data_IF_445121652713
#
_entry.id   IF_445121652713
#
_cell.length_a   1.000
_cell.length_b   1.000
_cell.length_c   1.000
_cell.angle_alpha   90.00
_cell.angle_beta   90.00
_cell.angle_gamma   90.00
#
_symmetry.space_group_name_H-M   'P 1'
#
loop_
_entity.id
_entity.type
_entity.pdbx_description
1 polymer ?
#
# COMPACT_ATOMS: atom_id res chain seq x y z
N UNK A 1 13.89 28.76 47.75
CA UNK A 1 13.39 28.98 46.86
C UNK A 1 13.74 29.37 45.57
N UNK A 2 14.88 29.86 45.85
CA UNK A 2 15.39 30.70 44.36
C UNK A 2 16.41 29.35 43.75
N UNK A 3 16.89 28.52 44.81
CA UNK A 3 17.64 27.28 44.46
C UNK A 3 16.98 25.94 43.66
N UNK A 4 15.58 26.01 44.53
CA UNK A 4 14.68 25.03 43.48
C UNK A 4 14.22 25.36 42.26
N UNK A 5 14.26 26.34 41.88
CA UNK A 5 14.11 27.21 40.40
C UNK A 5 14.70 26.85 39.73
N UNK A 6 16.27 27.12 40.36
CA UNK A 6 17.88 27.13 38.96
C UNK A 6 17.40 25.13 39.03
N UNK A 7 17.34 24.81 39.70
CA UNK A 7 17.39 23.03 39.76
C UNK A 7 16.31 22.73 38.26
N UNK A 8 15.01 23.07 38.72
CA UNK A 8 14.50 22.75 37.68
C UNK A 8 14.10 23.24 36.15
N UNK A 9 14.98 24.47 36.12
CA UNK A 9 14.95 25.39 34.88
C UNK A 9 16.31 24.69 34.26
N UNK A 10 17.04 24.11 34.90
CA UNK A 10 18.24 23.57 34.58
C UNK A 10 17.82 21.81 34.11
N UNK A 11 17.17 21.23 34.67
CA UNK A 11 16.14 19.88 34.10
C UNK A 11 15.46 20.23 33.15
N UNK A 12 14.60 21.00 33.24
CA UNK A 12 14.01 21.61 31.49
C UNK A 12 15.02 21.76 30.28
N UNK A 13 15.74 22.34 30.78
CA UNK A 13 16.78 22.98 29.57
C UNK A 13 17.29 21.21 29.03
N UNK A 14 17.76 20.68 29.88
CA UNK A 14 18.64 19.74 29.73
C UNK A 14 17.47 18.14 28.88
N UNK A 15 16.31 18.48 29.31
CA UNK A 15 15.09 17.89 28.53
C UNK A 15 14.91 18.30 27.02
N UNK A 16 15.09 19.45 26.85
CA UNK A 16 14.71 20.52 25.35
C UNK A 16 15.79 20.28 24.89
N UNK A 17 17.25 20.08 25.41
CA UNK A 17 18.33 19.86 24.72
C UNK A 17 18.29 18.40 24.42
N UNK A 18 17.80 17.50 24.96
CA UNK A 18 17.78 15.71 24.41
C UNK A 18 16.32 16.05 23.22
N UNK A 19 15.55 16.70 23.44
CA UNK A 19 14.81 16.66 22.67
C UNK A 19 15.06 17.41 21.14
N UNK A 20 15.90 18.17 21.58
CA UNK A 20 16.21 18.88 20.27
C UNK A 20 17.59 18.17 18.83
N UNK A 21 17.98 17.43 20.25
CA UNK A 21 19.23 16.21 19.50
C UNK A 21 18.60 15.03 19.21
N UNK A 22 17.18 14.48 19.61
CA UNK A 22 16.87 13.28 19.10
C UNK A 22 16.50 13.87 17.55
N UNK A 23 15.43 15.12 17.81
CA UNK A 23 14.88 15.91 16.72
C UNK A 23 15.98 15.91 15.38
N UNK A 24 17.16 16.30 15.84
CA UNK A 24 18.69 16.59 14.72
C UNK A 24 18.50 15.46 13.95
N UNK A 25 18.88 14.29 14.88
CA UNK A 25 19.15 13.05 14.72
C UNK A 25 18.69 12.46 13.56
N UNK A 26 17.13 12.51 14.32
CA UNK A 26 15.92 11.54 12.81
C UNK A 26 15.68 12.51 11.62
N UNK A 27 16.11 14.18 11.86
CA UNK A 27 16.22 14.77 10.84
C UNK A 27 17.23 14.48 9.76
N UNK A 28 18.24 14.30 10.30
CA UNK A 28 19.10 13.91 9.25
C UNK A 28 19.22 12.47 8.60
N UNK A 29 19.29 11.66 9.13
CA UNK A 29 18.85 10.08 8.90
C UNK A 29 17.91 10.31 7.99
N UNK A 30 16.90 10.98 8.09
CA UNK A 30 15.85 10.83 7.11
C UNK A 30 16.03 11.38 5.71
N UNK A 31 16.82 12.66 5.60
CA UNK A 31 16.98 13.12 4.68
C UNK A 31 17.99 12.39 3.59
N UNK A 32 18.73 11.54 4.50
CA UNK A 32 19.11 10.35 3.81
C UNK A 32 18.38 9.34 3.16
N UNK A 33 17.67 8.87 4.10
CA UNK A 33 16.73 7.75 3.61
C UNK A 33 15.72 8.53 2.75
N UNK A 34 15.29 9.83 2.38
CA UNK A 34 14.36 10.28 1.97
C UNK A 34 15.18 10.92 0.10
N UNK A 35 16.41 11.27 -0.03
CA UNK A 35 17.29 10.85 -0.72
C UNK A 35 17.52 9.89 -1.27
N UNK A 36 17.58 8.63 -1.17
CA UNK A 36 17.96 7.72 -1.56
C UNK A 36 16.60 6.85 -2.04
N UNK A 37 15.53 7.15 -1.46
CA UNK A 37 14.77 6.41 -2.31
C UNK A 37 13.67 7.15 -2.60
N UNK A 38 14.05 8.69 -2.72
CA UNK A 38 13.50 9.96 -3.86
C UNK A 38 14.35 9.33 -5.70
N UNK A 39 15.67 9.09 -5.49
CA UNK A 39 16.59 8.68 -6.74
C UNK A 39 16.02 7.48 -7.16
N UNK A 40 15.88 6.31 -5.96
CA UNK A 40 15.45 5.31 -6.85
C UNK A 40 14.35 5.14 -6.73
N UNK A 41 13.29 5.65 -6.54
CA UNK A 41 11.67 5.56 -6.53
C UNK A 41 11.33 5.93 -7.71
N UNK A 42 12.25 7.04 -7.91
CA UNK A 42 11.86 8.39 -9.26
C UNK A 42 12.76 6.91 -10.38
N UNK A 43 13.69 6.66 -10.21
CA UNK A 43 14.56 5.43 -11.44
C UNK A 43 13.32 4.65 -11.93
N UNK A 44 12.72 3.83 -10.79
CA UNK A 44 11.43 2.86 -11.03
C UNK A 44 10.44 3.11 -11.27
N UNK A 45 9.93 4.00 -10.86
CA UNK A 45 8.98 5.08 -11.37
C UNK A 45 8.82 5.07 -13.25
N UNK A 46 9.90 6.11 -13.75
CA UNK A 46 10.64 6.52 -14.99
C UNK A 46 10.67 4.60 -15.80
N UNK A 47 11.01 3.08 -14.56
CA UNK A 47 11.49 2.26 -15.41
C UNK A 47 9.77 1.23 -15.74
N UNK A 48 9.22 1.57 -15.24
CA UNK A 48 7.84 0.99 -15.04
C UNK A 48 7.22 1.88 -15.99
N UNK A 49 6.99 2.82 -15.98
CA UNK A 49 6.30 3.67 -17.05
C UNK A 49 7.14 3.16 -18.50
N UNK A 50 8.34 3.49 -18.35
CA UNK A 50 9.04 3.45 -20.23
C UNK A 50 8.53 1.42 -20.37
N UNK A 51 8.75 0.47 -19.49
CA UNK A 51 7.90 -0.35 -19.76
C UNK A 51 7.01 -1.01 -20.07
N UNK A 52 5.90 0.25 -19.66
CA UNK A 52 4.30 -0.12 -20.02
C UNK A 52 4.39 0.88 -21.35
N UNK A 53 5.11 1.90 -21.53
CA UNK A 53 4.63 1.93 -22.85
C UNK A 53 5.50 1.47 -23.98
N UNK A 54 6.33 1.01 -24.13
CA UNK A 54 7.22 0.62 -24.62
C UNK A 54 6.54 -1.02 -25.36
N UNK A 55 5.66 -1.97 -24.12
CA UNK A 55 4.40 -2.82 -24.38
C UNK A 55 3.35 -1.85 -25.09
N UNK A 56 2.95 -1.21 -25.01
CA UNK A 56 1.73 -0.62 -25.52
C UNK A 56 1.96 -0.53 -27.02
N UNK A 57 3.42 0.11 -27.37
CA UNK A 57 4.01 0.03 -29.10
C UNK A 57 4.59 -1.37 -29.67
N UNK A 58 4.68 -2.21 -28.83
CA UNK A 58 4.69 -3.69 -29.06
C UNK A 58 4.20 -4.93 -28.58
N UNK A 59 2.87 -5.00 -28.88
CA UNK A 59 1.90 -6.08 -28.85
C UNK A 59 2.53 -7.27 -28.67
N UNK A 60 3.74 -7.60 -29.00
CA UNK A 60 3.74 -9.06 -29.29
C UNK A 60 5.01 -9.39 -27.79
N UNK A 61 5.47 -8.50 -26.90
CA UNK A 61 5.77 -8.43 -25.75
C UNK A 61 5.13 -9.15 -24.73
N UNK A 62 3.66 -8.78 -24.72
CA UNK A 62 2.53 -9.86 -23.89
C UNK A 62 3.12 -11.60 -24.60
N UNK A 63 3.71 -11.66 -25.45
CA UNK A 63 4.17 -13.36 -25.47
C UNK A 63 5.10 -13.85 -24.87
N UNK A 64 5.46 -12.71 -24.66
CA UNK A 64 6.97 -12.79 -23.72
C UNK A 64 7.13 -13.31 -22.04
N UNK A 65 5.56 -13.25 -22.17
CA UNK A 65 5.26 -13.04 -20.11
C UNK A 65 5.82 -14.37 -19.90
N UNK A 66 5.98 -15.57 -20.29
CA UNK A 66 5.93 -16.56 -19.86
C UNK A 66 7.51 -16.92 -19.42
N UNK A 67 8.25 -16.01 -20.59
CA UNK A 67 9.82 -15.96 -20.38
C UNK A 67 10.07 -15.01 -19.24
N UNK A 68 9.53 -14.19 -19.38
CA UNK A 68 9.82 -12.52 -18.21
C UNK A 68 9.17 -14.07 -16.55
N UNK A 69 8.61 -14.26 -16.92
CA UNK A 69 8.24 -15.21 -15.48
C UNK A 69 9.61 -15.79 -14.68
N UNK A 70 9.82 -16.61 -15.80
CA UNK A 70 11.03 -17.80 -15.50
C UNK A 70 12.39 -16.84 -15.16
N UNK A 71 12.77 -16.15 -15.74
CA UNK A 71 13.74 -14.79 -15.68
C UNK A 71 13.79 -14.32 -13.88
N UNK A 72 12.48 -13.55 -13.60
CA UNK A 72 12.19 -13.32 -12.29
C UNK A 72 12.17 -13.99 -11.56
N UNK A 73 11.94 -15.47 -11.40
CA UNK A 73 11.48 -16.58 -10.52
C UNK A 73 13.11 -17.08 -10.18
N UNK A 74 14.08 -17.03 -11.48
CA UNK A 74 15.35 -17.58 -11.77
C UNK A 74 15.84 -16.12 -10.86
N UNK A 75 15.98 -15.10 -11.30
CA UNK A 75 16.54 -13.58 -10.51
C UNK A 75 16.40 -14.15 -8.67
N UNK A 76 15.08 -13.88 -8.19
CA UNK A 76 14.94 -14.35 -6.59
C UNK A 76 15.43 -15.62 -6.63
N UNK A 77 15.60 -16.47 -7.09
CA UNK A 77 16.37 -17.85 -6.67
C UNK A 77 17.93 -17.16 -6.84
N UNK A 78 18.35 -16.47 -7.83
CA UNK A 78 19.82 -16.20 -7.42
C UNK A 78 20.39 -15.44 -6.26
N UNK A 79 19.38 -14.39 -6.03
CA UNK A 79 19.65 -13.42 -4.97
C UNK A 79 18.64 -13.96 -3.70
N UNK A 80 18.37 -15.57 -3.24
CA UNK A 80 18.08 -15.80 -2.18
C UNK A 80 16.90 -15.21 -1.38
N UNK A 81 16.11 -14.64 -2.40
CA UNK A 81 14.89 -13.76 -2.30
C UNK A 81 13.57 -14.03 -2.11
N UNK A 82 13.50 -16.12 -2.59
CA UNK A 82 12.46 -16.48 -2.78
C UNK A 82 11.54 -15.96 -1.02
N UNK A 83 10.16 -16.07 -1.74
CA UNK A 83 9.37 -16.27 -0.72
C UNK A 83 9.44 -14.90 -0.19
N UNK A 84 9.91 -13.76 -0.25
CA UNK A 84 9.84 -12.71 -0.04
C UNK A 84 9.60 -11.58 -0.45
N UNK A 85 8.39 -11.22 0.35
CA UNK A 85 7.00 -9.74 0.05
C UNK A 85 7.03 -9.00 0.91
N UNK A 86 5.86 -7.76 0.73
CA UNK A 86 5.53 -7.10 1.60
C UNK A 86 5.33 -7.47 2.81
N UNK A 87 4.75 -8.32 3.12
CA UNK A 87 5.16 -9.45 4.81
C UNK A 87 5.69 -9.51 5.22
N UNK A 88 6.94 -9.99 4.46
CA UNK A 88 8.42 -9.73 5.41
C UNK A 88 8.91 -8.40 5.73
N UNK A 89 8.34 -7.45 4.96
CA UNK A 89 8.54 -5.96 5.79
C UNK A 89 8.06 -5.51 6.65
N UNK A 90 6.96 -5.82 6.52
CA UNK A 90 6.00 -6.09 7.97
C UNK A 90 7.07 -6.70 9.17
N UNK A 91 6.95 -7.88 8.57
CA UNK A 91 7.96 -8.69 9.55
C UNK A 91 9.20 -8.12 10.53
N UNK A 92 9.95 -8.00 9.62
CA UNK A 92 10.76 -6.82 10.27
C UNK A 92 11.00 -5.67 10.93
N UNK A 93 9.41 -4.73 10.59
CA UNK A 93 9.11 -4.51 11.73
C UNK A 93 8.78 -4.74 12.83
N UNK A 94 7.77 -5.22 12.64
CA UNK A 94 7.23 -6.46 14.05
C UNK A 94 8.56 -7.23 14.95
N UNK A 95 8.73 -7.85 14.26
CA UNK A 95 9.81 -8.77 15.05
C UNK A 95 10.73 -9.01 14.78
N UNK A 96 11.59 -7.64 14.34
CA UNK A 96 13.21 -7.17 14.16
C UNK A 96 13.87 -8.14 13.17
N UNK A 97 12.80 -9.04 12.19
CA UNK A 97 13.55 -9.72 11.31
C UNK A 97 14.41 -8.92 10.07
N UNK A 98 15.27 -10.10 10.05
CA UNK A 98 16.69 -8.98 8.88
C UNK A 98 16.23 -8.92 7.14
N UNK A 99 16.42 -7.93 7.08
CA UNK A 99 15.51 -7.98 5.67
C UNK A 99 17.17 -8.07 4.73
N UNK A 100 17.28 -8.74 3.25
CA UNK A 100 17.99 -9.10 2.41
C UNK A 100 18.27 -7.71 1.58
N UNK A 101 19.58 -7.12 1.08
CA UNK A 101 19.43 -6.12 0.68
C UNK A 101 19.21 -6.33 -1.46
N UNK A 102 19.72 -7.31 -1.57
CA UNK A 102 19.20 -8.08 -2.87
C UNK A 102 17.77 -8.12 -2.94
N UNK A 103 17.14 -8.23 -2.14
CA UNK A 103 15.49 -7.92 -2.32
C UNK A 103 15.28 -6.08 -2.96
N UNK A 104 15.96 -5.42 -2.99
CA UNK A 104 15.72 -4.31 -3.52
C UNK A 104 15.90 -4.57 -5.06
N UNK A 105 16.91 -4.68 -6.07
CA UNK A 105 17.22 -5.29 -7.57
C UNK A 105 16.03 -6.00 -7.71
N UNK A 106 16.14 -7.61 -6.67
CA UNK A 106 15.01 -8.51 -6.68
C UNK A 106 13.46 -7.87 -7.63
N UNK A 107 12.88 -7.27 -6.70
CA UNK A 107 11.73 -6.25 -6.71
C UNK A 107 11.69 -5.54 -7.99
N UNK A 108 12.65 -4.54 -7.95
CA UNK A 108 13.18 -3.80 -9.26
C UNK A 108 12.76 -4.71 -10.27
N UNK A 109 13.49 -5.22 -10.84
CA UNK A 109 13.41 -6.12 -12.02
C UNK A 109 12.55 -6.57 -12.43
N UNK A 110 11.82 -7.20 -11.08
CA UNK A 110 10.89 -8.33 -11.35
C UNK A 110 9.75 -7.45 -11.40
N UNK A 111 9.19 -6.25 -11.14
CA UNK A 111 8.28 -5.61 -11.65
C UNK A 111 7.99 -4.78 -12.43
N UNK A 112 9.36 -4.56 -13.13
CA UNK A 112 9.55 -3.98 -14.17
C UNK A 112 9.04 -5.12 -15.49
N UNK A 113 9.78 -6.32 -15.48
CA UNK A 113 9.57 -7.24 -16.51
C UNK A 113 7.86 -7.50 -16.44
N UNK A 114 7.18 -7.42 -15.30
CA UNK A 114 6.12 -8.19 -15.41
C UNK A 114 5.32 -7.21 -15.96
N UNK A 115 5.47 -5.44 -15.85
CA UNK A 115 4.77 -4.24 -16.01
C UNK A 115 5.44 -4.47 -17.90
N UNK A 116 6.28 -4.85 -18.46
CA UNK A 116 6.98 -4.88 -19.62
C UNK A 116 6.01 -5.79 -20.41
N UNK A 117 6.18 -7.45 -19.83
CA UNK A 117 5.35 -8.43 -20.49
C UNK A 117 4.05 -7.93 -20.20
N UNK A 118 3.23 -7.51 -19.71
CA UNK A 118 1.80 -7.03 -19.49
C UNK A 118 1.09 -8.30 -18.14
N UNK A 119 1.81 -8.59 -17.05
CA UNK A 119 1.48 -9.04 -16.28
C UNK A 119 0.63 -8.28 -15.53
N UNK A 120 -0.45 -8.21 -14.88
CA UNK A 120 -1.12 -7.13 -14.06
C UNK A 120 -0.63 -7.23 -12.73
N UNK A 121 -0.43 -6.26 -12.10
CA UNK A 121 0.15 -5.45 -10.43
C UNK A 121 0.23 -4.05 -10.62
N UNK A 122 -0.14 -3.79 -9.64
CA UNK A 122 0.70 -2.45 -8.98
C UNK A 122 2.07 -2.35 -9.05
N UNK A 123 2.49 -0.67 -8.24
CA UNK A 123 3.66 -1.20 -8.45
C UNK A 123 4.22 -0.37 -6.68
N UNK A 124 2.95 -0.35 -6.03
CA UNK A 124 2.94 -0.08 -4.48
C UNK A 124 3.86 -1.21 -3.67
N UNK A 125 2.93 -2.40 -3.19
CA UNK A 125 3.54 -3.64 -3.18
C UNK A 125 5.30 -3.37 -3.17
N UNK A 126 5.68 -3.26 -3.98
CA UNK A 126 7.01 -3.02 -4.57
C UNK A 126 8.17 -2.02 -4.18
N UNK A 127 7.04 -0.12 -3.66
CA UNK A 127 7.69 0.51 -3.14
C UNK A 127 7.90 0.07 -1.48
N UNK A 128 6.70 -0.57 -0.84
CA UNK A 128 7.22 -0.58 0.83
C UNK A 128 8.14 -1.68 0.47
N UNK A 129 8.50 -2.70 -0.35
CA UNK A 129 9.69 -3.83 -0.06
C UNK A 129 11.09 -2.70 -0.40
N UNK A 130 10.70 -2.14 -1.18
CA UNK A 130 11.92 -1.44 -1.55
C UNK A 130 12.57 -0.16 -0.36
N UNK A 131 11.80 0.53 -0.32
CA UNK A 131 11.37 1.58 0.54
C UNK A 131 12.01 0.88 2.22
N UNK A 132 11.54 -0.15 2.51
CA UNK A 132 11.41 -0.58 4.29
C UNK A 132 13.23 -1.76 3.69
N UNK A 133 13.46 -1.59 2.58
CA UNK A 133 14.93 -2.83 2.33
C UNK A 133 15.96 -1.44 2.51
N UNK A 134 15.92 -0.22 2.38
CA UNK A 134 16.56 0.62 1.91
C UNK A 134 17.22 1.18 3.43
N UNK A 135 15.45 1.30 3.99
CA UNK A 135 15.41 2.50 5.90
C UNK A 135 16.34 1.32 6.51
N UNK A 136 15.78 -0.17 6.17
CA UNK A 136 16.45 -1.04 7.13
C UNK A 136 18.12 -1.21 7.44
N UNK A 137 18.46 -1.42 5.58
CA UNK A 137 20.08 -1.44 5.68
C UNK A 137 20.51 0.55 6.10
N UNK A 138 20.18 1.59 5.45
CA UNK A 138 20.45 2.94 6.71
C UNK A 138 20.54 2.76 7.73
N UNK A 139 19.07 2.08 8.37
CA UNK A 139 19.42 1.89 10.17
C UNK A 139 20.98 0.88 10.07
N UNK A 140 20.67 -0.12 9.86
CA UNK A 140 22.16 -0.90 9.90
C UNK A 140 23.82 0.23 9.84
N UNK A 141 23.25 0.55 8.35
CA UNK A 141 24.97 1.20 8.22
C UNK A 141 24.79 2.49 9.40
N UNK A 142 24.35 2.93 9.99
CA UNK A 142 24.67 4.20 10.91
C UNK A 142 24.25 3.77 12.42
N UNK A 143 24.19 1.76 12.73
CA UNK A 143 24.34 1.55 13.68
C UNK A 143 23.36 1.65 15.02
N UNK A 144 22.17 2.02 14.53
CA UNK A 144 20.98 2.55 15.03
C UNK A 144 20.63 0.95 16.34
N UNK A 145 20.15 1.05 17.09
CA UNK A 145 19.60 0.07 18.07
C UNK A 145 18.37 -0.57 17.19
N UNK A 146 17.88 -1.68 17.59
CA UNK A 146 16.38 -2.26 17.22
C UNK A 146 15.29 -1.65 17.11
N UNK A 147 15.08 -0.94 17.77
CA UNK A 147 13.69 0.22 18.32
C UNK A 147 14.11 1.17 16.61
N UNK A 148 15.04 1.62 17.11
CA UNK A 148 15.15 2.91 15.84
C UNK A 148 15.60 2.31 14.48
N UNK A 149 15.94 0.89 14.07
CA UNK A 149 15.53 0.63 12.63
C UNK A 149 14.96 0.02 12.62
N UNK A 150 13.95 -0.82 13.03
CA UNK A 150 12.29 -0.20 12.83
C UNK A 150 11.88 0.97 12.68
N UNK A 151 11.63 1.88 13.00
CA UNK A 151 11.29 3.60 12.72
C UNK A 151 12.45 4.01 11.44
N UNK A 152 13.28 3.50 11.21
CA UNK A 152 14.29 3.42 10.01
C UNK A 152 13.52 2.82 8.45
N UNK A 153 13.09 1.63 8.87
CA UNK A 153 12.70 0.89 8.01
C UNK A 153 10.91 1.63 7.49
N UNK A 154 10.34 1.90 8.55
CA UNK A 154 9.05 2.48 8.23
C UNK A 154 9.37 4.44 7.48
N UNK A 155 10.29 4.96 8.07
CA UNK A 155 10.87 6.08 7.13
C UNK A 155 10.89 5.65 5.69
N UNK A 156 12.13 4.47 5.22
CA UNK A 156 12.00 4.36 4.17
C UNK A 156 10.94 4.04 3.40
N UNK A 157 9.72 2.95 4.22
CA UNK A 157 8.62 2.64 3.36
C UNK A 157 7.79 3.61 2.82
N UNK A 158 7.61 4.73 3.75
CA UNK A 158 7.22 6.23 3.59
C UNK A 158 7.72 6.95 2.85
N UNK A 159 8.88 7.22 2.18
CA UNK A 159 10.11 7.99 1.60
C UNK A 159 9.76 7.47 0.43
N UNK A 160 9.52 6.09 -0.05
CA UNK A 160 9.22 5.53 -1.49
C UNK A 160 8.40 5.80 -1.76
N UNK A 161 7.08 5.35 -1.34
CA UNK A 161 5.40 5.30 -0.99
C UNK A 161 5.40 7.31 -1.84
N UNK A 162 6.02 8.02 -1.49
CA UNK A 162 5.60 9.37 -1.92
C UNK A 162 6.66 9.52 -2.76
N UNK A 163 7.64 9.35 -3.03
CA UNK A 163 8.54 9.14 -4.48
C UNK A 163 7.78 9.10 -5.48
N UNK A 164 6.86 7.46 -5.41
CA UNK A 164 5.92 7.27 -6.57
C UNK A 164 4.43 7.78 -7.09
N UNK A 165 3.74 8.41 -5.66
CA UNK A 165 2.73 8.83 -5.76
C UNK A 165 2.40 10.02 -5.61
N UNK A 166 3.37 10.71 -5.21
CA UNK A 166 3.13 12.14 -4.68
C UNK A 166 2.32 12.98 -3.65
N UNK A 167 2.19 11.66 -2.77
CA UNK A 167 1.10 11.98 -1.98
C UNK A 167 2.30 11.95 -0.54
N UNK A 168 3.15 12.84 -0.31
CA UNK A 168 4.06 12.60 1.42
C UNK A 168 2.77 12.24 2.51
N UNK A 169 1.86 12.95 2.92
CA UNK A 169 1.08 12.98 4.05
C UNK A 169 0.81 11.48 4.26
N UNK A 170 -0.04 11.01 3.07
CA UNK A 170 -0.78 9.89 2.76
C UNK A 170 0.32 8.60 3.59
N UNK A 171 1.49 8.89 2.85
CA UNK A 171 3.03 7.72 2.82
C UNK A 171 2.92 7.64 4.54
N UNK A 172 3.39 9.06 4.86
CA UNK A 172 3.92 8.76 6.56
C UNK A 172 2.94 8.30 7.15
N UNK A 173 1.40 8.44 6.65
CA UNK A 173 0.53 8.04 8.04
C UNK A 173 -0.06 6.28 7.54
N UNK A 174 0.44 5.94 6.54
CA UNK A 174 0.24 4.97 5.42
C UNK A 174 0.99 3.87 6.23
N UNK A 175 2.31 4.25 6.22
CA UNK A 175 3.62 3.66 7.11
C UNK A 175 3.79 3.48 8.63
N UNK A 176 2.80 4.08 9.03
CA UNK A 176 3.01 4.04 10.77
C UNK A 176 1.31 3.43 10.79
N UNK A 177 0.41 3.11 9.81
CA UNK A 177 -1.10 2.41 10.44
C UNK A 177 -0.92 0.96 10.09
N UNK A 178 -0.61 0.59 8.54
CA UNK A 178 -0.48 -0.35 7.73
C UNK A 178 0.23 -1.67 8.43
N UNK A 179 1.47 -1.56 9.47
CA UNK A 179 1.86 -2.91 10.44
C UNK A 179 0.98 -3.02 11.60
N UNK A 180 0.12 -2.60 11.93
CA UNK A 180 -0.69 -2.88 13.38
C UNK A 180 -2.06 -1.63 13.45
N UNK A 181 -3.14 -2.69 13.71
CA UNK A 181 -4.10 -1.99 13.73
C UNK A 181 -4.39 -1.56 15.01
N UNK A 182 -4.88 -0.26 15.44
CA UNK A 182 -5.40 -0.15 16.89
C UNK A 182 -4.27 0.32 16.98
N UNK A 183 -3.31 0.61 16.56
CA UNK A 183 -1.50 1.55 17.42
C UNK A 183 -1.36 2.37 16.33
N UNK A 184 -0.99 3.42 16.73
CA UNK A 184 0.15 4.59 16.09
C UNK A 184 1.20 4.40 16.50
N UNK A 185 2.43 4.03 15.88
CA UNK A 185 3.88 4.74 16.22
C UNK A 185 4.15 6.09 16.49
N UNK A 186 3.80 6.77 16.82
CA UNK A 186 3.73 8.74 17.01
C UNK A 186 5.41 8.62 16.93
N UNK A 187 6.10 8.22 17.54
CA UNK A 187 7.45 8.19 17.55
C UNK A 187 7.96 8.55 16.60
N UNK A 188 7.71 7.40 15.07
CA UNK A 188 7.97 7.60 14.23
C UNK A 188 7.43 8.81 12.68
N UNK A 189 6.69 9.49 13.67
CA UNK A 189 5.86 10.26 12.88
C UNK A 189 7.04 11.37 12.10
N UNK A 190 7.84 12.34 12.92
CA UNK A 190 9.04 12.91 12.24
C UNK A 190 9.94 12.12 11.68
N UNK A 191 10.47 11.33 11.29
CA UNK A 191 11.21 10.36 10.55
C UNK A 191 10.26 10.12 9.38
N UNK A 192 9.30 9.48 9.74
CA UNK A 192 8.51 9.41 8.37
C UNK A 192 7.91 10.41 7.61
N UNK A 193 7.66 11.46 8.06
CA UNK A 193 6.93 12.60 7.22
C UNK A 193 8.68 13.20 6.49
N UNK A 194 9.37 13.66 7.47
CA UNK A 194 10.71 13.97 6.57
C UNK A 194 11.44 12.88 5.82
N UNK A 195 11.63 11.84 5.80
CA UNK A 195 11.64 11.28 4.52
C UNK A 195 10.89 11.16 3.47
N UNK A 196 9.59 11.36 3.83
CA UNK A 196 8.57 11.23 3.04
C UNK A 196 8.51 12.61 2.29
N UNK A 197 8.52 13.60 2.37
CA UNK A 197 9.22 15.15 1.64
C UNK A 197 10.12 15.22 1.33
N UNK A 198 11.16 14.76 1.89
CA UNK A 198 12.15 14.69 1.14
C UNK A 198 12.24 13.97 -0.07
N UNK A 199 11.54 12.59 -0.11
CA UNK A 199 11.78 12.09 -1.20
C UNK A 199 11.22 12.50 -2.44
N UNK A 200 9.84 12.94 -2.20
CA UNK A 200 8.80 13.67 -2.83
C UNK A 200 9.13 15.18 -3.38
N UNK A 201 10.09 15.45 -3.37
CA UNK A 201 10.85 16.70 -3.36
C UNK A 201 11.79 16.25 -4.30
N UNK A 202 12.97 15.16 -4.21
CA UNK A 202 13.46 14.55 -5.07
C UNK A 202 12.57 13.87 -6.24
N UNK A 203 11.59 13.70 -5.96
CA UNK A 203 10.69 12.92 -7.25
C UNK A 203 10.56 14.13 -8.11
N UNK A 204 10.44 15.01 -7.30
CA UNK A 204 9.59 16.41 -8.39
C UNK A 204 11.02 16.77 -9.33
N UNK A 205 12.12 16.86 -8.65
CA UNK A 205 13.29 17.68 -9.21
C UNK A 205 13.72 15.93 -10.70
N UNK A 206 13.05 14.86 -10.41
CA UNK A 206 13.58 14.00 -11.41
C UNK A 206 12.45 14.06 -12.47
N UNK A 207 11.05 15.00 -12.49
CA UNK A 207 10.61 15.02 -13.50
C UNK A 207 9.31 14.21 -12.99
N UNK A 208 9.01 13.50 -12.08
CA UNK A 208 8.14 12.62 -11.67
C UNK A 208 6.75 13.29 -11.30
N UNK A 209 5.69 13.81 -11.88
CA UNK A 209 4.60 14.28 -11.52
C UNK A 209 3.89 13.44 -10.07
N UNK A 210 3.40 14.59 -9.33
CA UNK A 210 2.60 13.93 -8.48
C UNK A 210 0.76 13.28 -8.82
N UNK A 211 0.09 12.27 -8.73
CA UNK A 211 -0.99 11.99 -8.63
C UNK A 211 -1.83 12.89 -8.43
N UNK A 212 -2.57 13.22 -9.59
CA UNK A 212 -4.23 14.48 -8.92
C UNK A 212 -4.85 14.29 -9.84
N UNK A 213 -6.05 14.13 -9.63
CA UNK A 213 -7.30 13.55 -10.27
C UNK A 213 -8.19 15.26 -9.60
N UNK A 214 -8.83 15.43 -10.96
CA UNK A 214 -9.96 16.10 -10.70
C UNK A 214 -11.79 15.26 -10.34
N UNK A 215 -12.46 16.23 -9.89
CA UNK A 215 -13.82 15.25 -9.29
C UNK A 215 -14.38 16.23 -8.80
N UNK A 216 -15.94 16.13 -9.39
CA UNK A 216 -17.06 17.22 -8.91
C UNK A 216 -17.58 16.61 -7.98
N UNK A 217 -17.79 16.67 -6.69
CA UNK A 217 -18.74 15.85 -5.46
C UNK A 217 -19.64 17.31 -5.80
N UNK A 218 -20.84 16.12 -5.60
CA UNK A 218 -21.93 16.35 -5.22
C UNK A 218 -22.44 17.36 -3.60
N UNK A 219 -23.47 18.14 -3.48
CA UNK A 219 -23.86 19.16 -3.21
C UNK A 219 -23.97 18.20 -1.56
N UNK A 220 -23.55 18.56 -0.36
CA UNK A 220 -23.57 18.20 1.16
C UNK A 220 -24.91 17.98 1.31
N UNK A 221 -25.84 16.85 0.72
CA UNK A 221 -27.19 16.93 0.87
C UNK A 221 -27.83 15.44 2.25
N UNK A 222 -28.71 15.29 3.35
CA UNK A 222 -28.84 14.82 3.61
C UNK A 222 -29.06 12.98 2.85
N UNK A 223 -30.05 13.08 1.81
CA UNK A 223 -30.17 12.03 1.01
C UNK A 223 -29.25 11.49 0.07
N UNK A 224 -28.02 12.96 0.00
CA UNK A 224 -27.02 12.14 -0.66
C UNK A 224 -26.13 11.49 0.15
N UNK A 225 -25.95 12.09 1.78
CA UNK A 225 -25.48 11.11 2.68
C UNK A 225 -25.86 9.80 2.47
N UNK A 226 -27.14 9.43 2.68
CA UNK A 226 -27.60 8.27 3.04
C UNK A 226 -27.08 7.84 1.43
N UNK A 227 -27.50 8.00 0.73
CA UNK A 227 -26.78 6.99 -0.93
C UNK A 227 -25.33 6.64 -0.70
N UNK A 228 -24.98 7.50 -0.55
CA UNK A 228 -23.01 7.71 -0.25
C UNK A 228 -23.02 6.39 1.03
N UNK A 229 -23.63 6.21 1.80
CA UNK A 229 -23.58 5.55 3.02
C UNK A 229 -24.11 3.48 2.76
N UNK A 230 -25.35 3.71 1.77
CA UNK A 230 -25.34 2.62 1.08
C UNK A 230 -24.45 2.03 0.22
N UNK A 231 -24.06 3.13 -0.82
CA UNK A 231 -23.16 2.55 -1.33
C UNK A 231 -21.77 1.98 -0.60
N UNK A 232 -21.13 3.05 0.31
CA UNK A 232 -19.99 2.79 1.54
C UNK A 232 -20.15 0.85 1.57
N UNK A 233 -21.25 0.59 2.39
CA UNK A 233 -21.48 -1.13 2.19
C UNK A 233 -20.88 -1.66 1.09
N UNK A 234 -21.69 -2.04 -0.19
CA UNK A 234 -21.47 -2.33 -1.11
C UNK A 234 -20.08 -2.24 -1.38
N UNK A 235 -19.22 -0.83 -1.12
CA UNK A 235 -17.79 -0.96 -1.33
C UNK A 235 -17.06 -1.85 -0.13
N UNK A 236 -17.56 -1.94 1.08
CA UNK A 236 -17.06 -3.18 1.91
C UNK A 236 -17.05 -4.48 1.55
N UNK A 237 -18.13 -4.26 0.67
CA UNK A 237 -18.21 -5.82 0.22
C UNK A 237 -17.20 -6.12 -0.71
N UNK A 238 -16.80 -5.60 -1.69
CA UNK A 238 -16.06 -4.89 -2.84
C UNK A 238 -14.55 -5.39 -2.16
N UNK A 239 -14.51 -4.50 -0.81
CA UNK A 239 -13.22 -4.70 -0.05
C UNK A 239 -12.88 -6.15 0.13
N UNK A 240 -13.90 -6.84 0.63
CA UNK A 240 -13.42 -7.95 1.22
C UNK A 240 -13.36 -9.36 0.23
N UNK A 241 -14.12 -8.97 -0.56
CA UNK A 241 -14.22 -9.91 -2.17
C UNK A 241 -12.76 -9.68 -2.40
N UNK A 242 -12.55 -8.33 -2.82
CA UNK A 242 -11.20 -8.35 -3.58
C UNK A 242 -9.86 -9.55 -2.15
N UNK A 243 -9.98 -8.90 -1.32
CA UNK A 243 -8.83 -9.91 -0.53
C UNK A 243 -9.31 -11.10 -0.38
N UNK A 244 -10.28 -12.03 -0.53
CA UNK A 244 -10.46 -13.21 -0.58
C UNK A 244 -10.37 -13.69 -1.44
N UNK A 245 -10.33 -13.32 -2.66
CA UNK A 245 -10.08 -13.74 -4.33
C UNK A 245 -8.66 -13.66 -4.17
N UNK A 246 -8.34 -12.55 -3.64
CA UNK A 246 -6.22 -12.44 -3.55
C UNK A 246 -5.74 -13.56 -3.32
N UNK A 247 -6.06 -14.06 -1.69
CA UNK A 247 -5.69 -14.86 -0.87
C UNK A 247 -5.95 -16.40 -1.64
N UNK A 248 -7.23 -16.73 -2.14
CA UNK A 248 -7.78 -17.38 -2.36
C UNK A 248 -7.34 -18.55 -3.54
N UNK A 249 -7.12 -17.34 -4.61
CA UNK A 249 -6.01 -18.06 -5.81
C UNK A 249 -4.64 -18.09 -5.60
N UNK A 250 -4.01 -16.94 -4.89
CA UNK A 250 -2.50 -17.40 -4.28
C UNK A 250 -2.54 -18.89 -3.48
N UNK A 251 -3.25 -19.06 -2.34
CA UNK A 251 -3.59 -20.58 -1.77
C UNK A 251 -3.69 -21.63 -2.91
N UNK A 252 -4.69 -21.62 -3.44
CA UNK A 252 -5.14 -22.75 -4.56
C UNK A 252 -4.09 -22.59 -6.15
N UNK A 253 -3.76 -21.72 -6.34
CA UNK A 253 -2.34 -22.16 -7.25
C UNK A 253 -1.20 -22.62 -7.12
N UNK A 254 -0.66 -22.16 -5.63
CA UNK A 254 0.35 -22.97 -4.54
C UNK A 254 0.23 -24.14 -4.27
N UNK A 255 -1.09 -24.25 -4.08
CA UNK A 255 -1.65 -25.38 -3.62
C UNK A 255 -1.60 -27.25 -5.82
N UNK A 256 -1.82 -26.39 -6.09
CA UNK A 256 -2.18 -27.42 -6.95
C UNK A 256 -1.13 -26.82 -8.11
N UNK A 257 0.00 -26.47 -8.19
CA UNK A 257 1.09 -25.74 -8.53
C UNK A 257 1.81 -25.41 -8.02
N UNK A 258 2.80 -26.44 -7.27
CA UNK A 258 3.18 -26.28 -5.87
C UNK A 258 5.22 -25.58 -6.75
N UNK A 259 5.58 -26.28 -7.66
CA UNK A 259 6.55 -25.86 -8.47
C UNK A 259 6.61 -24.43 -9.09
N UNK A 260 7.25 -23.43 -8.49
CA UNK A 260 7.03 -21.77 -8.51
C UNK A 260 7.53 -21.80 -10.98
N UNK A 261 8.24 -22.98 -10.87
CA UNK A 261 8.87 -22.80 -12.28
C UNK A 261 7.85 -23.03 -13.31
N UNK A 262 7.03 -23.97 -12.97
CA UNK A 262 5.84 -24.58 -13.54
C UNK A 262 4.59 -23.37 -13.60
N UNK A 263 4.51 -22.67 -12.08
CA UNK A 263 3.10 -21.54 -12.29
C UNK A 263 3.40 -21.01 -12.60
N UNK A 264 4.41 -19.70 -12.84
CA UNK A 264 4.87 -18.72 -13.25
C UNK A 264 4.60 -18.82 -15.00
N UNK A 265 5.19 -20.20 -15.64
CA UNK A 265 4.59 -19.94 -16.92
C UNK A 265 3.03 -20.78 -17.13
N UNK A 266 2.38 -21.48 -16.78
CA UNK A 266 0.69 -21.64 -16.54
C UNK A 266 0.26 -20.31 -16.67
N UNK A 267 0.20 -19.48 -15.18
CA UNK A 267 -0.08 -18.34 -14.81
C UNK A 267 0.11 -17.06 -16.14
N UNK A 268 1.58 -17.53 -16.87
CA UNK A 268 1.58 -16.24 -17.88
C UNK A 268 0.79 -16.76 -19.18
N UNK A 269 0.96 -17.99 -19.40
CA UNK A 269 -0.33 -18.42 -20.48
C UNK A 269 -1.90 -18.11 -19.94
N UNK A 270 -2.19 -18.15 -18.82
CA UNK A 270 -3.32 -17.74 -18.40
C UNK A 270 -3.86 -16.17 -18.56
N UNK A 271 -3.16 -15.32 -18.42
CA UNK A 271 -2.81 -13.94 -18.87
C UNK A 271 -2.96 -13.23 -20.41
N UNK A 272 -2.19 -14.03 -20.74
CA UNK A 272 -2.23 -13.84 -21.84
C UNK A 272 -3.83 -14.54 -23.19
N UNK A 273 -4.06 -15.67 -22.40
CA UNK A 273 -5.32 -16.30 -23.08
C UNK A 273 -6.79 -15.26 -22.47
N UNK A 274 -6.65 -14.87 -21.18
CA UNK A 274 -8.02 -13.88 -20.37
C UNK A 274 -7.64 -12.48 -21.14
N UNK A 275 -6.30 -11.90 -22.02
CA UNK A 275 -6.14 -10.82 -22.55
C UNK A 275 -6.91 -10.66 -23.92
N UNK A 276 -6.59 -12.07 -24.29
CA UNK A 276 -7.34 -12.59 -26.05
C UNK A 276 -8.69 -12.24 -26.34
N UNK A 277 -8.83 -13.07 -24.62
CA UNK A 277 -10.71 -13.32 -24.51
C UNK A 277 -11.71 -12.46 -24.63
N UNK A 278 -10.54 -11.17 -23.60
CA UNK A 278 -11.40 -9.79 -23.18
C UNK A 278 -11.40 -8.74 -24.26
N UNK A 279 -10.85 -9.43 -25.66
CA UNK A 279 -10.22 -8.23 -26.64
C UNK A 279 -9.67 -6.97 -26.46
N UNK A 280 -9.07 -6.87 -25.48
CA UNK A 280 -8.14 -5.91 -24.99
C UNK A 280 -7.54 -5.87 -23.87
N UNK A 281 -6.36 -4.71 -23.36
CA UNK A 281 -5.08 -4.50 -23.00
C UNK A 281 -4.86 -4.25 -21.80
N UNK A 282 -6.51 -3.41 -21.08
CA UNK A 282 -6.79 -2.97 -20.21
C UNK A 282 -6.64 -3.17 -18.95
N UNK A 283 -6.27 -4.40 -18.81
CA UNK A 283 -6.59 -5.18 -17.10
C UNK A 283 -5.07 -5.86 -16.86
N UNK A 284 -4.15 -5.23 -17.90
CA UNK A 284 -2.47 -5.98 -17.72
C UNK A 284 -1.92 -4.14 -17.10
N UNK A 285 -1.26 -4.82 -16.54
CA UNK A 285 0.17 -3.74 -15.86
C UNK A 285 -0.73 -3.25 -14.74
N UNK A 286 -0.62 -1.58 -14.24
CA UNK A 286 -1.34 -1.01 -12.91
C UNK A 286 -2.70 -0.86 -13.06
N UNK A 287 -3.27 -0.39 -14.58
CA UNK A 287 -4.66 -0.04 -15.17
C UNK A 287 -4.56 1.11 -14.58
N UNK A 288 -3.99 2.13 -14.07
CA UNK A 288 -4.51 3.71 -13.31
C UNK A 288 -4.92 4.32 -14.48
N UNK A 289 -4.89 4.12 -15.88
CA UNK A 289 -5.61 4.75 -16.63
C UNK A 289 -6.96 4.51 -16.62
N UNK A 290 -7.25 3.50 -16.53
CA UNK A 290 -9.13 3.26 -16.61
C UNK A 290 -9.43 3.45 -15.21
N UNK A 291 -8.79 3.86 -13.83
CA UNK A 291 -9.53 4.49 -12.74
C UNK A 291 -9.62 5.82 -12.67
N UNK A 292 -8.52 6.41 -13.73
CA UNK A 292 -8.28 8.12 -13.84
C UNK A 292 -9.41 8.22 -15.07
N UNK A 293 -9.96 7.33 -16.20
CA UNK A 293 -11.20 7.74 -16.78
C UNK A 293 -12.44 7.04 -15.86
N UNK A 294 -12.55 6.60 -15.20
CA UNK A 294 -13.89 6.23 -13.96
C UNK A 294 -14.00 7.69 -13.45
N UNK A 295 -12.99 7.85 -13.25
CA UNK A 295 -13.13 9.31 -11.97
C UNK A 295 -13.49 10.33 -12.56
N UNK A 296 -12.07 11.17 -13.82
CA UNK A 296 -12.69 12.38 -14.40
C UNK A 296 -13.56 12.18 -15.56
N UNK A 297 -13.82 10.87 -16.42
CA UNK A 297 -14.69 10.78 -17.32
C UNK A 297 -15.69 10.02 -16.99
N UNK A 298 -16.34 9.87 -15.82
CA UNK A 298 -17.34 9.07 -15.12
C UNK A 298 -17.82 7.12 -15.92
N UNK A 299 -16.61 7.01 -16.85
CA UNK A 299 -16.86 5.90 -17.55
C UNK A 299 -16.11 5.13 -17.37
N UNK A 300 -16.52 3.99 -17.25
CA UNK A 300 -16.60 2.44 -16.91
C UNK A 300 -17.27 1.09 -17.19
N UNK A 301 -15.84 0.10 -17.93
CA UNK A 301 -16.77 -1.49 -18.60
C UNK A 301 -17.37 -1.71 -17.00
N UNK A 302 -18.45 -2.45 -17.21
CA UNK A 302 -19.53 -2.79 -16.29
C UNK A 302 -18.63 -4.33 -15.37
N UNK A 303 -17.95 -5.34 -16.09
CA UNK A 303 -17.50 -6.19 -15.45
C UNK A 303 -15.76 -5.50 -15.40
N UNK A 304 -15.02 -4.46 -15.45
CA UNK A 304 -13.75 -3.92 -15.66
C UNK A 304 -12.98 -4.41 -14.16
N UNK A 305 -13.96 -4.33 -12.55
CA UNK A 305 -13.75 -4.24 -11.47
C UNK A 305 -13.50 -6.10 -11.37
N UNK A 306 -14.17 -6.97 -11.66
CA UNK A 306 -13.76 -8.03 -11.61
C UNK A 306 -13.00 -8.74 -12.64
N UNK A 307 -12.87 -8.20 -13.88
CA UNK A 307 -11.74 -8.67 -14.86
C UNK A 307 -10.54 -8.08 -14.08
N UNK A 308 -10.31 -6.68 -13.23
CA UNK A 308 -9.15 -6.39 -13.03
C UNK A 308 -8.70 -7.40 -11.96
N UNK A 309 -9.26 -7.77 -11.04
CA UNK A 309 -9.50 -8.45 -9.71
C UNK A 309 -8.50 -9.88 -10.35
N UNK A 310 -8.94 -10.42 -11.16
CA UNK A 310 -8.97 -12.03 -12.01
C UNK A 310 -7.54 -11.84 -12.41
N UNK A 311 -7.40 -10.62 -13.36
CA UNK A 311 -5.94 -10.86 -13.67
C UNK A 311 -4.84 -10.07 -12.48
N UNK A 312 -5.45 -9.45 -11.94
CA UNK A 312 -4.02 -9.58 -10.70
C UNK A 312 -3.79 -10.82 -10.16
N UNK A 313 -4.95 -11.06 -9.28
CA UNK A 313 -4.41 -12.09 -8.40
C UNK A 313 -4.58 -13.71 -9.12
N UNK A 314 -4.44 -13.66 -10.61
CA UNK A 314 -3.83 -14.63 -11.00
C UNK A 314 -1.92 -14.50 -11.29
N UNK A 315 -2.07 -12.77 -11.47
CA UNK A 315 -0.65 -12.64 -11.98
C UNK A 315 0.85 -13.01 -10.87
N UNK A 316 -0.21 -12.34 -9.71
CA UNK A 316 0.93 -12.47 -8.00
C UNK A 316 0.46 -13.56 -7.86
N UNK A 317 0.03 -14.48 -7.95
CA UNK A 317 -0.37 -15.96 -7.24
C UNK A 317 0.66 -16.63 -8.27
N UNK A 318 0.79 -16.59 -9.88
CA UNK A 318 1.33 -17.28 -10.45
C UNK A 318 3.12 -16.84 -10.10
N UNK A 319 3.45 -15.74 -9.55
CA UNK A 319 4.54 -15.46 -9.06
C UNK A 319 5.54 -14.21 -9.61
N UNK A 320 4.60 -13.66 -10.73
CA UNK A 320 4.94 -12.17 -11.09
C UNK A 320 5.02 -11.32 -9.72
N UNK A 321 5.86 -10.30 -10.31
CA UNK A 321 5.86 -9.06 -8.57
C UNK A 321 5.31 -7.70 -9.56
N UNK A 322 4.88 -7.08 -8.40
CA UNK A 322 3.96 -5.92 -8.44
C UNK A 322 3.09 -5.81 -6.81
N UNK A 323 2.67 -4.58 -7.05
CA UNK A 323 1.90 -4.70 -5.75
C UNK A 323 -0.01 -4.57 -5.79
N UNK A 324 -0.65 -5.03 -4.82
CA UNK A 324 -1.70 -5.22 -5.52
C UNK A 324 -2.81 -3.77 -4.69
N UNK A 325 -2.31 -2.47 -4.23
CA UNK A 325 -2.75 -1.23 -3.73
C UNK A 325 -3.54 -0.47 -4.96
N UNK A 326 -2.77 -1.01 -6.42
CA UNK A 326 -3.38 -0.04 -7.85
C UNK A 326 -4.30 -0.67 -8.09
N UNK A 327 -4.05 -1.96 -8.03
CA UNK A 327 -5.71 -2.82 -8.59
C UNK A 327 -6.93 -3.04 -7.44
N UNK A 328 -6.40 -2.61 -6.20
CA UNK A 328 -7.61 -1.98 -5.53
C UNK A 328 -8.32 -0.49 -5.73
N UNK A 329 -7.53 0.33 -6.49
CA UNK A 329 -7.86 1.54 -6.61
C UNK A 329 -9.08 1.72 -7.80
N UNK A 330 -8.44 0.75 -8.83
CA UNK A 330 -9.05 0.48 -9.97
C UNK A 330 -10.41 -0.51 -9.89
N UNK A 331 -10.26 -1.55 -9.01
CA UNK A 331 -11.94 -2.18 -8.81
C UNK A 331 -12.28 -1.17 -7.98
N UNK A 332 -12.27 -0.41 -7.09
CA UNK A 332 -12.84 0.52 -6.33
C UNK A 332 -13.41 1.73 -7.34
N UNK A 333 -12.22 2.03 -8.20
CA UNK A 333 -13.37 2.96 -9.00
C UNK A 333 -14.05 2.75 -9.85
N UNK A 334 -13.92 1.45 -10.87
CA UNK A 334 -14.58 1.41 -11.95
C UNK A 334 -15.78 0.80 -11.54
N UNK A 335 -15.94 -0.14 -9.93
CA UNK A 335 -17.54 -0.60 -9.52
C UNK A 335 -17.67 0.44 -8.84
N UNK A 336 -17.32 2.21 -8.39
CA UNK A 336 -17.89 2.68 -8.12
C UNK A 336 -18.79 3.73 -9.02
N UNK A 337 -18.10 3.64 -10.45
CA UNK A 337 -18.55 4.10 -11.36
C UNK A 337 -19.62 3.48 -12.31
N UNK A 338 -19.37 2.45 -12.18
CA UNK A 338 -21.08 1.52 -12.22
C UNK A 338 -22.09 1.50 -11.50
N UNK A 339 -21.91 1.93 -10.31
CA UNK A 339 -22.82 1.29 -8.85
C UNK A 339 -23.67 2.18 -8.92
N UNK A 340 -22.70 3.35 -8.91
CA UNK A 340 -22.94 5.16 -8.12
C UNK A 340 -24.10 5.60 -8.46
N UNK A 341 -24.15 5.24 -10.16
CA UNK A 341 -25.62 6.09 -10.91
C UNK A 341 -27.23 5.03 -10.46
N UNK A 342 -26.56 3.77 -10.06
CA UNK A 342 -27.71 2.99 -9.51
C UNK A 342 -28.49 3.47 -8.62
N UNK A 343 -28.11 4.52 -7.20
CA UNK A 343 -27.97 5.06 -6.64
C UNK A 343 -28.51 6.28 -6.28
N UNK A 344 -28.09 6.85 -8.09
CA UNK A 344 -28.30 8.10 -8.22
C UNK A 344 -26.88 9.35 -7.32
N UNK A 345 -26.06 8.63 -7.60
CA UNK A 345 -24.52 9.50 -7.35
C UNK A 345 -24.03 9.51 -8.58
N UNK A 346 -23.36 10.92 -9.12
CA UNK A 346 -22.51 10.66 -10.05
C UNK A 346 -21.55 9.70 -10.37
N UNK A 347 -21.39 9.60 -11.67
CA UNK A 347 -20.51 8.01 -11.43
C UNK A 347 -19.05 8.63 -11.06
N UNK A 348 -18.59 10.09 -11.16
CA UNK A 348 -17.02 9.97 -11.56
C UNK A 348 -17.26 10.62 -9.82
N UNK A 349 -18.08 11.22 -9.32
CA UNK A 349 -17.66 11.00 -7.54
C UNK A 349 -17.84 9.59 -6.96
N UNK A 350 -18.80 8.82 -7.80
CA UNK A 350 -18.79 7.48 -6.67
C UNK A 350 -17.30 6.58 -7.18
N UNK A 351 -17.06 6.92 -8.41
CA UNK A 351 -15.54 6.37 -8.29
C UNK A 351 -14.70 6.75 -8.12
N UNK A 352 -14.42 7.81 -7.46
CA UNK A 352 -13.85 8.45 -6.92
C UNK A 352 -13.37 7.90 -5.25
N UNK A 353 -15.13 7.90 -4.76
CA UNK A 353 -15.23 7.46 -3.28
C UNK A 353 -14.78 6.04 -3.24
N UNK A 354 -15.41 5.03 -4.23
CA UNK A 354 -15.11 3.63 -4.47
C UNK A 354 -13.69 3.32 -3.96
N UNK A 355 -12.58 4.21 -5.10
CA UNK A 355 -10.89 4.25 -5.15
C UNK A 355 -10.75 3.94 -3.39
N UNK A 356 -11.10 5.30 -3.15
CA UNK A 356 -10.64 5.41 -1.64
C UNK A 356 -11.04 4.14 -0.65
N UNK A 357 -12.55 3.81 -0.25
CA UNK A 357 -13.38 3.11 0.31
C UNK A 357 -12.57 1.24 -0.03
N UNK A 358 -12.54 1.47 -1.32
CA UNK A 358 -11.70 0.23 -1.22
C UNK A 358 -10.46 -0.42 -1.35
N UNK A 359 -9.62 0.49 -1.25
CA UNK A 359 -8.47 0.60 -0.07
C UNK A 359 -8.27 1.10 0.89
N UNK A 360 -9.52 1.37 1.70
CA UNK A 360 -9.03 1.76 2.95
C UNK A 360 -9.46 0.11 3.84
N UNK A 361 -10.66 -0.83 2.76
CA UNK A 361 -10.93 -1.59 3.30
C UNK A 361 -10.22 -2.56 3.22
N UNK A 362 -9.16 -2.87 2.11
CA UNK A 362 -8.34 -3.79 2.02
C UNK A 362 -6.87 -3.73 2.57
N UNK A 363 -6.76 -2.34 3.14
CA UNK A 363 -5.56 -2.23 4.06
C UNK A 363 -5.73 -1.70 5.59
N UNK A 364 -6.90 -1.72 5.85
CA UNK A 364 -7.70 -1.29 7.46
C UNK A 364 -6.94 0.47 7.64
N UNK A 365 -6.36 0.81 6.56
CA UNK A 365 -6.51 2.33 6.70
C UNK A 365 -6.76 3.14 6.58
N UNK A 366 -8.13 3.61 7.85
CA UNK A 366 -9.23 4.38 6.84
C UNK A 366 -8.22 5.93 7.53
N UNK A 367 -7.50 6.15 8.35
CA UNK A 367 -7.14 7.78 8.50
C UNK A 367 -6.11 8.15 6.68
N UNK A 368 -5.31 7.16 6.78
CA UNK A 368 -4.27 7.10 5.24
C UNK A 368 -5.05 7.23 4.79
N UNK A 369 -6.42 6.45 4.12
CA UNK A 369 -7.69 7.10 3.32
C UNK A 369 -8.10 8.51 2.74
N UNK A 370 -8.79 8.74 4.16
CA UNK A 370 -8.59 9.84 4.32
C UNK A 370 -7.72 10.91 3.72
N UNK A 371 -6.59 10.71 3.87
CA UNK A 371 -5.80 11.60 3.41
C UNK A 371 -5.48 11.50 2.14
N UNK A 372 -5.06 10.34 1.95
CA UNK A 372 -5.31 10.09 -0.11
C UNK A 372 -6.11 10.98 -0.45
N UNK A 373 -7.51 11.14 0.20
CA UNK A 373 -8.72 11.35 -0.90
C UNK A 373 -7.96 13.14 -0.71
N UNK A 374 -7.58 13.91 0.19
CA UNK A 374 -7.40 14.90 0.25
C UNK A 374 -6.42 15.40 -0.49
N UNK A 375 -5.37 14.56 -0.48
CA UNK A 375 -4.18 14.61 -1.37
C UNK A 375 -4.08 14.24 -3.21
N UNK A 376 -5.03 13.57 -3.20
CA UNK A 376 -5.63 12.90 -4.83
C UNK A 376 -6.26 14.28 -5.25
N UNK A 377 -7.44 14.35 -4.56
CA UNK A 377 -8.46 15.16 -5.27
C UNK A 377 -9.05 16.61 -4.36
N UNK A 378 -8.04 16.60 -3.46
CA UNK A 378 -8.61 18.23 -2.89
C UNK A 378 -9.44 18.12 -1.95
N UNK A 379 -9.83 18.91 -0.89
CA UNK A 379 -10.68 19.05 0.11
C UNK A 379 -12.04 18.76 -0.18
N UNK A 380 -12.12 18.90 -1.43
CA UNK A 380 -13.95 19.03 -2.30
C UNK A 380 -14.40 17.57 -1.67
N UNK A 381 -15.62 17.22 -0.73
CA UNK A 381 -16.01 16.20 -0.71
C UNK A 381 -15.40 15.46 0.85
N UNK A 382 -14.52 16.03 1.49
CA UNK A 382 -14.19 15.27 2.50
C UNK A 382 -14.86 14.61 3.58
N UNK A 383 -15.87 14.55 3.81
CA UNK A 383 -16.91 14.71 4.55
C UNK A 383 -17.65 12.91 3.90
N UNK A 384 -17.63 12.76 2.46
CA UNK A 384 -18.42 11.88 1.73
C UNK A 384 -16.65 10.57 2.14
N UNK A 385 -15.66 11.30 1.42
CA UNK A 385 -14.58 10.66 1.84
C UNK A 385 -14.40 9.70 3.69
N UNK A 386 -14.58 10.83 4.32
CA UNK A 386 -14.23 10.32 5.98
C UNK A 386 -16.03 9.36 6.27
N UNK A 387 -16.99 9.30 4.98
CA UNK A 387 -17.94 8.54 5.79
C UNK A 387 -17.25 7.31 4.99
N UNK A 388 -17.24 6.70 3.47
CA UNK A 388 -17.06 5.73 3.08
C UNK A 388 -16.24 5.13 3.61
N UNK A 389 -14.99 5.71 4.00
CA UNK A 389 -13.57 5.03 5.03
C UNK A 389 -14.58 4.34 6.22
N UNK A 390 -14.80 5.67 7.01
CA UNK A 390 -15.29 4.54 7.77
C UNK A 390 -16.42 3.30 8.13
N UNK A 391 -17.51 3.38 7.45
CA UNK A 391 -18.25 2.31 6.78
C UNK A 391 -17.40 1.04 6.13
N UNK A 392 -16.39 1.40 5.04
CA UNK A 392 -15.76 0.54 4.53
C UNK A 392 -14.59 -0.21 5.63
N UNK A 393 -13.56 0.59 6.49
CA UNK A 393 -13.15 -0.02 7.76
C UNK A 393 -13.77 -1.17 8.72
N UNK A 394 -15.03 -0.34 9.00
CA UNK A 394 -15.84 -0.85 10.01
C UNK A 394 -16.22 -2.82 9.38
N UNK A 395 -16.63 -2.68 8.28
CA UNK A 395 -17.57 -3.93 7.34
C UNK A 395 -16.32 -4.66 6.32
N UNK A 396 -15.15 -3.89 6.33
CA UNK A 396 -14.10 -5.05 5.85
C UNK A 396 -13.68 -6.27 6.73
N UNK A 397 -14.35 -5.94 8.17
CA UNK A 397 -14.04 -6.75 9.34
C UNK A 397 -12.56 -6.99 9.64
N UNK A 398 -12.29 -8.29 9.90
CA UNK A 398 -10.72 -9.08 9.90
C UNK A 398 -9.94 -9.13 8.69
N UNK A 399 -10.62 -9.19 7.78
CA UNK A 399 -9.75 -9.24 6.49
C UNK A 399 -8.67 -7.91 5.97
N UNK A 400 -7.90 -8.62 5.32
CA UNK A 400 -6.52 -7.61 4.80
C UNK A 400 -5.87 -8.19 3.70
N UNK A 401 -5.29 -7.35 3.05
CA UNK A 401 -3.89 -7.98 2.06
C UNK A 401 -2.78 -8.16 2.52
N UNK A 402 -2.33 -7.90 3.62
CA UNK A 402 -1.32 -7.97 4.48
C UNK A 402 -1.19 -8.77 5.66
N UNK A 403 -1.12 -10.49 5.01
CA UNK A 403 -1.53 -11.31 6.28
C UNK A 403 -0.66 -11.42 7.62
N UNK A 404 1.18 -10.39 7.28
CA UNK A 404 1.79 -10.30 8.73
C UNK A 404 1.26 -8.45 9.27
N UNK A 405 -0.20 -8.28 8.96
CA UNK A 405 -0.77 -6.91 9.45
C UNK A 405 -1.64 -7.68 10.64
N UNK A 406 -0.88 -7.14 11.75
CA UNK A 406 -1.84 -7.55 13.01
C UNK A 406 -2.36 -6.53 13.53
N UNK A 407 -3.82 -6.75 14.11
CA UNK A 407 -4.99 -6.26 14.83
C UNK A 407 -5.17 -6.22 16.14
N UNK A 408 -4.57 -5.14 16.72
CA UNK A 408 -4.16 -5.43 18.41
C UNK A 408 -5.77 -5.15 19.15
N UNK A 409 -6.77 -4.20 18.76
CA UNK A 409 -7.86 -4.10 18.82
C UNK A 409 -9.20 -4.32 18.21
N UNK A 410 -10.11 -4.67 18.77
CA UNK A 410 -11.09 -5.30 17.94
C UNK A 410 -11.83 -4.35 17.44
N UNK A 411 -12.59 -4.01 16.08
CA UNK A 411 -13.26 -3.26 15.57
C UNK A 411 -14.38 -3.02 15.71
N UNK A 412 -14.98 -3.95 16.84
CA UNK A 412 -16.38 -4.48 17.57
C UNK A 412 -16.51 -3.99 18.77
N UNK A 413 -15.56 -3.42 19.40
CA UNK A 413 -15.68 -3.75 20.74
C UNK A 413 -13.98 -2.82 21.29
N UNK A 414 -13.90 -2.28 22.24
CA UNK A 414 -12.69 -1.61 22.64
C UNK A 414 -12.09 -3.25 23.71
N UNK A 415 -11.58 -3.92 23.19
CA UNK A 415 -11.15 -5.66 23.50
C UNK A 415 -9.86 -5.60 22.68
N UNK A 416 -8.82 -5.55 23.31
CA UNK A 416 -7.25 -6.28 22.97
C UNK A 416 -7.80 -7.94 22.55
N UNK A 417 -6.87 -7.63 21.39
CA UNK A 417 -7.53 -9.17 20.55
C UNK A 417 -5.97 -9.90 19.83
N UNK A 418 -5.05 -8.61 19.95
CA UNK A 418 -3.82 -9.31 19.23
C UNK A 418 -4.22 -10.63 18.33
N UNK A 419 -4.39 -10.25 17.32
CA UNK A 419 -4.47 -11.58 16.24
C UNK A 419 -3.51 -10.70 14.44
N UNK A 420 -3.43 -11.65 13.89
CA UNK A 420 -2.83 -11.36 12.24
C UNK A 420 -4.35 -11.43 11.47
N UNK A 421 -4.42 -10.72 10.83
CA UNK A 421 -5.45 -10.40 9.91
C UNK A 421 -5.92 -11.51 8.84
N UNK A 422 -6.69 -11.87 8.46
CA UNK A 422 -7.45 -12.94 7.78
C UNK A 422 -7.26 -14.49 9.03
N UNK A 423 -6.92 -14.21 10.00
CA UNK A 423 -6.53 -15.47 10.61
C UNK A 423 -7.80 -15.45 12.40
N UNK A 424 -8.23 -14.77 12.41
CA UNK A 424 -9.41 -14.22 13.12
C UNK A 424 -10.77 -15.31 13.24
N UNK A 425 -10.99 -15.99 14.04
CA UNK A 425 -12.06 -16.68 14.51
C UNK A 425 -12.39 -16.23 15.76
N UNK A 426 -13.88 -16.28 15.53
CA UNK A 426 -14.52 -15.45 16.40
C UNK A 426 -14.98 -16.93 17.83
N UNK A 427 -14.61 -16.73 18.82
CA UNK A 427 -14.41 -17.26 20.01
C UNK A 427 -13.27 -18.39 20.28
N UNK A 428 -12.03 -17.84 19.79
CA UNK A 428 -10.39 -18.49 20.44
C UNK A 428 -10.33 -17.66 21.50
N UNK A 429 -10.00 -17.82 22.60
CA UNK A 429 -8.94 -17.36 23.68
C UNK A 429 -8.24 -16.31 23.45
N UNK A 430 -8.21 -14.99 23.63
CA UNK A 430 -7.55 -13.64 23.17
C UNK A 430 -6.52 -13.68 24.55
N UNK A 431 -4.69 -13.77 24.09
CA UNK A 431 -3.87 -13.14 24.85
C UNK A 431 -4.54 -12.07 25.32
N UNK A 432 -4.19 -12.13 26.91
CA UNK A 432 -4.77 -10.68 27.76
C UNK A 432 -3.56 -9.72 27.55
N UNK A 433 -3.77 -8.52 27.55
CA UNK A 433 -2.51 -7.71 26.98
C UNK A 433 -1.44 -7.67 27.95
N UNK A 434 -0.08 -7.78 27.52
CA UNK A 434 1.20 -8.02 29.18
C UNK A 434 0.69 -6.69 29.69
N UNK A 435 0.57 -7.03 31.06
CA UNK A 435 0.42 -6.41 32.29
C UNK A 435 1.22 -5.33 31.95
N UNK A 436 1.12 -4.22 32.26
CA UNK A 436 1.90 -3.71 32.27
C UNK A 436 3.02 -3.38 33.46
N UNK A 437 3.98 -3.89 33.54
CA UNK A 437 4.65 -4.07 35.04
C UNK A 437 4.46 -2.82 35.60
N UNK A 438 3.95 -3.41 36.89
CA UNK A 438 4.01 -2.33 38.06
C UNK A 438 5.18 -1.35 37.79
N UNK A 439 5.18 0.13 37.28
CA UNK A 439 6.31 1.22 37.72
C UNK A 439 6.48 0.86 39.05
N UNK A 440 7.53 0.04 39.57
CA UNK A 440 8.08 0.09 41.00
C UNK A 440 8.99 0.65 40.49
N UNK A 441 9.09 1.63 41.86
CA UNK A 441 10.05 3.09 41.90
C UNK A 441 11.34 3.02 41.64
#
# INVERSE_FOLDING_TARGET
>A
MAQKIDTHLREDAKRALLYLRTLVKWAALAVVIGVLCGVIGSVFHIGVHEATHLRAHHPWLLWCLPVAGLAIVGFYKLTKTEGLGTNAVLDAVHLGKPLSIFLLPAIFIGTVLTHLCGGSAGREGAALQMGGTIGHHAGRLFRLDDRDQRTATMAGMAAFFAALFGTPLTSTVFSMLVISIGAVYHATFIPCLTASLVAYGVSLLMGVEPTRLTVSMPALEPVMLLKVAVLSVLFALVARFFCAVMHFVEHEMAHRLPNVWVRVVVGGFAIIGLTYLCGTTDYNGAGMEIAVAAVEQGTAHPAAFLLKLLFTAISLAAGFKGGEVVPSFFVGATFGCVAGPLLGVPAGAAAALGLVAVFCGATNCPLASIILAIELYGDGGLLYFALVCAISYMLSGYNGLYSSQTILYSKLKAEYINVHTNHYHAGQPHEEPPVQGSLKD
#
